data_IF_806591586589
#
_entry.id   IF_806591586589
#
_cell.length_a   1.000
_cell.length_b   1.000
_cell.length_c   1.000
_cell.angle_alpha   90.00
_cell.angle_beta   90.00
_cell.angle_gamma   90.00
#
_symmetry.space_group_name_H-M   'P 1'
#
loop_
_entity.id
_entity.type
_entity.pdbx_description
1 polymer ?
#
# COMPACT_ATOMS: atom_id res chain seq x y z
N UNK A 1 14.23 11.67 11.57
CA UNK A 1 15.44 11.34 10.67
C UNK A 1 15.30 12.51 9.75
N UNK A 2 16.73 12.68 8.63
CA UNK A 2 16.19 13.57 7.66
C UNK A 2 17.64 13.19 6.38
N UNK A 3 16.61 12.92 5.62
CA UNK A 3 17.45 12.64 4.17
C UNK A 3 17.18 13.40 2.83
N UNK A 4 17.83 13.45 2.24
CA UNK A 4 18.32 14.09 0.78
C UNK A 4 17.63 13.90 -0.65
N UNK A 5 16.66 15.00 -1.50
CA UNK A 5 16.73 15.11 -2.35
C UNK A 5 16.95 16.72 -3.22
N UNK A 6 18.10 17.22 -3.39
CA UNK A 6 18.33 18.37 -3.88
C UNK A 6 17.55 19.70 -2.96
N UNK A 7 18.71 19.79 -1.43
CA UNK A 7 18.66 20.70 -0.31
C UNK A 7 17.36 20.43 0.04
N UNK A 8 16.06 19.53 0.05
CA UNK A 8 14.86 19.77 0.78
C UNK A 8 15.02 18.42 1.45
N UNK A 9 14.47 18.17 2.71
CA UNK A 9 14.46 17.26 3.56
C UNK A 9 13.04 16.74 3.37
N UNK A 10 12.68 15.65 2.76
CA UNK A 10 11.39 15.53 3.07
C UNK A 10 11.16 14.24 4.32
N UNK A 11 9.94 14.93 5.05
CA UNK A 11 9.45 14.34 6.43
C UNK A 11 8.90 13.24 6.11
N UNK A 12 8.89 11.61 6.83
CA UNK A 12 8.05 10.84 6.74
C UNK A 12 6.75 10.95 6.63
N UNK A 13 6.27 11.56 7.19
CA UNK A 13 4.75 12.15 7.48
C UNK A 13 4.34 12.57 5.59
N UNK A 14 5.10 13.59 5.39
CA UNK A 14 5.20 14.17 3.84
C UNK A 14 5.18 13.13 2.97
N UNK A 15 6.09 11.75 2.78
CA UNK A 15 6.63 10.94 2.25
C UNK A 15 5.20 10.28 2.19
N UNK A 16 4.27 9.74 2.96
CA UNK A 16 3.44 9.09 3.15
C UNK A 16 2.16 9.53 2.61
N UNK A 17 2.00 10.90 3.25
CA UNK A 17 0.98 11.36 2.34
C UNK A 17 1.04 11.78 0.47
N UNK A 18 2.68 11.88 0.04
CA UNK A 18 3.10 12.01 -1.36
C UNK A 18 2.74 10.17 -1.78
N UNK A 19 2.65 9.36 -1.21
CA UNK A 19 2.53 7.87 -1.16
C UNK A 19 0.85 7.55 -1.42
N UNK A 20 0.12 8.40 -1.37
CA UNK A 20 -1.62 8.08 -1.05
C UNK A 20 -1.38 8.18 -2.57
N UNK A 21 -2.89 6.77 -2.63
CA UNK A 21 -3.00 5.98 -3.99
C UNK A 21 -2.34 5.75 -5.01
N UNK A 22 -0.71 5.56 -4.75
CA UNK A 22 -0.22 5.09 -5.82
C UNK A 22 -0.04 4.21 -5.92
N UNK A 23 0.40 3.42 -7.11
CA UNK A 23 0.66 1.79 -7.54
C UNK A 23 -0.23 1.24 -7.41
N UNK A 24 -1.20 1.97 -7.97
CA UNK A 24 -3.10 1.11 -8.02
C UNK A 24 -3.28 0.69 -9.38
N UNK A 25 -2.78 1.13 -10.34
CA UNK A 25 -2.86 0.57 -11.54
C UNK A 25 -2.23 -0.66 -11.87
N UNK A 26 -0.89 -0.63 -11.47
CA UNK A 26 -0.57 -2.53 -11.54
C UNK A 26 -0.87 -3.73 -11.63
N UNK A 27 -2.02 -3.67 -10.78
CA UNK A 27 -2.60 -4.91 -10.18
C UNK A 27 -3.23 -5.78 -11.06
N UNK A 28 -3.36 -7.47 -10.42
CA UNK A 28 -4.21 -8.20 -10.90
C UNK A 28 -5.51 -7.73 -11.00
N UNK A 29 -6.36 -7.17 -11.55
CA UNK A 29 -7.60 -6.76 -11.37
C UNK A 29 -8.09 -5.41 -11.25
N UNK A 30 -9.26 -5.13 -11.38
CA UNK A 30 -9.89 -3.73 -11.41
C UNK A 30 -9.95 -3.52 -9.95
N UNK A 31 -8.94 -2.36 -9.07
CA UNK A 31 -9.16 -2.03 -7.58
C UNK A 31 -10.29 -1.29 -7.67
N UNK A 32 -11.04 -1.40 -6.58
CA UNK A 32 -12.83 -0.88 -6.03
C UNK A 32 -12.53 -0.68 -4.68
N UNK A 33 -11.80 -0.48 -3.94
CA UNK A 33 -11.84 0.08 -2.58
C UNK A 33 -9.93 -0.03 -2.31
N UNK A 34 -9.81 1.09 -1.40
CA UNK A 34 -8.86 1.28 -0.65
C UNK A 34 -8.93 1.34 0.58
N UNK A 35 -8.45 0.73 1.90
CA UNK A 35 -8.47 0.98 3.40
C UNK A 35 -7.30 1.60 3.74
N UNK A 36 -7.35 2.95 4.09
CA UNK A 36 -5.48 3.43 4.61
C UNK A 36 -6.42 2.98 6.61
N UNK A 37 -4.66 2.67 7.14
CA UNK A 37 -4.72 2.68 8.73
C UNK A 37 -4.29 4.47 8.75
N UNK A 38 -5.09 4.51 10.30
CA UNK A 38 -5.30 5.60 10.71
C UNK A 38 -3.67 6.41 10.49
N UNK A 39 -2.47 5.60 10.39
CA UNK A 39 -0.95 6.48 10.10
C UNK A 39 -1.01 6.71 8.41
N UNK A 40 -1.90 6.39 7.65
CA UNK A 40 -1.70 6.01 6.56
C UNK A 40 -0.52 5.12 5.90
N UNK A 41 0.16 4.58 6.75
CA UNK A 41 1.05 3.73 6.53
C UNK A 41 1.30 2.43 6.04
N UNK A 42 -0.07 1.98 6.41
CA UNK A 42 -0.51 0.88 5.92
C UNK A 42 -2.23 0.89 4.64
N UNK A 43 -2.56 0.23 4.27
CA UNK A 43 -3.52 0.22 3.22
C UNK A 43 -4.17 -1.30 2.80
N UNK A 44 -5.07 -1.46 3.00
CA UNK A 44 -5.83 -2.81 2.47
C UNK A 44 -6.21 -2.33 0.83
N UNK A 45 -5.86 -2.85 -0.34
CA UNK A 45 -6.28 -2.59 -1.83
C UNK A 45 -7.66 -4.27 -2.38
N UNK A 46 -8.58 -3.84 -2.36
CA UNK A 46 -9.99 -4.67 -2.92
C UNK A 46 -9.50 -4.87 -4.02
N UNK A 47 -9.42 -5.80 -4.95
CA UNK A 47 -9.48 -5.64 -6.25
C UNK A 47 -10.71 -6.68 -6.47
N UNK A 48 -11.07 -6.96 -7.76
CA UNK A 48 -12.05 -7.14 -8.07
C UNK A 48 -11.24 -8.03 -9.53
N UNK A 49 -11.41 -9.11 -9.60
CA UNK A 49 -10.77 -10.38 -10.65
C UNK A 49 -11.12 -11.37 -11.02
N UNK A 50 -11.98 -11.35 -12.33
CA UNK A 50 -13.35 -11.97 -12.74
C UNK A 50 -14.26 -12.42 -12.09
N UNK A 51 -15.33 -11.40 -11.55
CA UNK A 51 -16.14 -11.57 -10.96
C UNK A 51 -16.06 -11.54 -9.12
N UNK A 52 -14.63 -12.00 -8.75
CA UNK A 52 -14.17 -12.18 -7.49
C UNK A 52 -13.19 -11.31 -6.98
N UNK A 53 -13.79 -11.20 -5.49
CA UNK A 53 -12.52 -10.18 -4.84
C UNK A 53 -11.79 -10.66 -3.98
N UNK A 54 -10.86 -10.05 -4.16
CA UNK A 54 -9.39 -10.34 -3.11
C UNK A 54 -9.26 -9.00 -2.61
N UNK A 55 -8.35 -9.08 -1.44
CA UNK A 55 -7.65 -7.90 -1.07
C UNK A 55 -6.09 -8.32 -0.92
N UNK A 56 -5.15 -7.23 -0.63
CA UNK A 56 -3.75 -7.37 -0.36
C UNK A 56 -3.67 -6.47 1.26
N UNK A 57 -2.99 -6.26 1.83
CA UNK A 57 -2.48 -5.86 2.83
C UNK A 57 -1.29 -5.41 2.57
N UNK A 58 -0.98 -3.62 2.27
CA UNK A 58 0.41 -3.55 2.61
C UNK A 58 0.72 -2.40 3.31
N UNK A 59 2.05 -2.20 3.04
CA UNK A 59 2.67 -0.73 3.83
C UNK A 59 3.92 -0.47 3.30
N UNK A 60 4.21 1.14 3.56
CA UNK A 60 5.11 1.82 2.73
C UNK A 60 6.56 1.11 3.63
N UNK A 61 7.44 0.53 2.23
CA UNK A 61 8.07 0.48 2.58
C UNK A 61 9.47 1.49 2.00
N UNK A 62 10.43 2.26 2.91
CA UNK A 62 11.40 2.86 2.27
C UNK A 62 12.52 2.49 1.48
N UNK A 63 12.75 2.80 0.21
CA UNK A 63 13.78 2.16 -0.56
C UNK A 63 15.16 2.36 0.30
N UNK A 64 16.46 1.35 -0.34
CA UNK A 64 17.63 1.76 0.67
C UNK A 64 18.22 2.22 -0.53
N UNK A 65 19.16 3.11 -0.12
CA UNK A 65 20.14 3.72 -0.78
C UNK A 65 20.26 3.24 -2.32
N UNK A 66 20.77 2.27 -2.51
CA UNK A 66 20.86 1.39 -3.90
C UNK A 66 19.88 1.53 -4.75
N UNK A 67 18.69 0.85 -4.00
CA UNK A 67 17.45 0.95 -5.07
C UNK A 67 17.28 2.06 -5.23
N UNK A 68 16.90 3.52 -4.13
CA UNK A 68 16.67 4.73 -4.83
C UNK A 68 17.53 5.44 -6.07
N UNK A 69 18.65 4.75 -6.16
CA UNK A 69 19.92 5.82 -6.99
C UNK A 69 19.84 4.99 -8.25
N UNK A 70 19.06 4.18 -8.15
CA UNK A 70 18.62 3.04 -9.45
C UNK A 70 17.27 3.61 -10.08
N UNK A 71 16.48 3.89 -8.85
CA UNK A 71 15.17 5.12 -9.99
C UNK A 71 15.10 6.14 -9.84
N UNK A 72 16.05 7.06 -9.20
CA UNK A 72 16.10 8.16 -8.87
C UNK A 72 15.24 9.41 -10.10
N UNK A 73 16.07 8.87 -10.89
CA UNK A 73 15.82 9.52 -12.33
C UNK A 73 14.47 9.65 -12.85
N UNK A 74 13.69 8.96 -12.67
CA UNK A 74 12.22 8.76 -13.19
C UNK A 74 11.71 9.65 -12.51
N UNK A 75 10.86 10.02 -13.55
CA UNK A 75 10.06 11.56 -13.14
C UNK A 75 8.52 11.15 -12.44
N UNK A 76 8.95 11.54 -11.02
CA UNK A 76 7.71 11.51 -10.18
C UNK A 76 8.05 9.86 -9.60
N UNK A 77 8.97 9.43 -9.65
CA UNK A 77 9.77 8.40 -8.38
C UNK A 77 10.12 9.03 -6.88
N UNK A 78 9.87 8.77 -5.99
CA UNK A 78 9.62 8.70 -4.76
C UNK A 78 10.34 7.16 -3.93
N UNK A 79 11.04 8.14 -2.53
CA UNK A 79 12.25 7.06 -1.88
C UNK A 79 11.46 6.30 -1.21
N UNK A 80 10.44 5.23 -1.36
CA UNK A 80 9.56 4.62 -0.85
C UNK A 80 8.85 3.74 -1.84
N UNK A 81 8.00 2.80 -1.76
CA UNK A 81 6.98 1.91 -2.20
C UNK A 81 5.44 1.18 -1.69
N UNK A 82 4.96 0.82 -2.23
CA UNK A 82 3.93 0.10 -1.69
C UNK A 82 4.49 -1.39 -1.73
N UNK A 83 4.65 -2.13 -0.49
CA UNK A 83 4.93 -3.61 -0.31
C UNK A 83 3.41 -4.69 0.22
N UNK A 84 3.82 -5.70 -0.47
CA UNK A 84 2.75 -6.85 0.55
C UNK A 84 3.23 -7.02 2.22
N UNK A 85 2.50 -6.76 3.05
CA UNK A 85 3.18 -6.74 4.46
C UNK A 85 3.74 -7.89 4.80
N UNK A 86 2.50 -9.02 4.06
CA UNK A 86 3.22 -10.55 4.15
C UNK A 86 3.52 -11.31 3.14
N UNK A 87 4.41 -11.97 2.55
CA UNK A 87 4.61 -12.91 1.31
C UNK A 87 3.36 -14.06 1.15
N UNK A 88 2.46 -14.03 2.68
CA UNK A 88 1.53 -15.01 2.08
C UNK A 88 0.06 -14.55 2.55
N UNK A 89 -0.24 -13.31 2.18
CA UNK A 89 -1.23 -12.00 2.31
C UNK A 89 -1.81 -13.03 1.05
N UNK A 90 -1.79 -14.03 0.09
CA UNK A 90 -2.56 -14.64 -1.08
C UNK A 90 -3.76 -15.11 -0.87
N UNK A 91 -4.77 -14.17 -0.84
CA UNK A 91 -5.97 -14.87 -1.62
C UNK A 91 -6.99 -15.60 -0.88
N UNK A 92 -7.78 -15.57 0.04
CA UNK A 92 -9.10 -15.79 0.12
C UNK A 92 -9.78 -14.84 -1.38
N UNK A 93 -10.87 -15.60 -2.20
CA UNK A 93 -11.24 -15.40 -2.74
C UNK A 93 -12.33 -15.14 -2.36
N UNK A 94 -13.38 -14.16 -2.48
CA UNK A 94 -14.97 -13.71 -1.87
C UNK A 94 -15.80 -12.97 -3.31
N UNK A 95 -16.97 -13.80 -3.17
CA UNK A 95 -17.90 -13.57 -4.14
C UNK A 95 -18.48 -12.33 -4.12
N UNK A 96 -18.55 -12.04 -2.90
CA UNK A 96 -19.18 -10.48 -2.91
C UNK A 96 -18.31 -9.51 -2.03
N UNK A 97 -18.38 -8.05 -1.53
CA UNK A 97 -17.63 -7.15 -1.12
C UNK A 97 -17.72 -7.42 0.72
N UNK A 98 -18.93 -7.89 0.85
CA UNK A 98 -19.73 -7.64 2.34
C UNK A 98 -18.66 -8.87 3.16
N UNK A 99 -18.41 -10.05 2.79
CA UNK A 99 -17.92 -10.78 3.24
C UNK A 99 -16.65 -10.65 3.51
N UNK A 100 -15.88 -10.14 2.18
CA UNK A 100 -14.60 -9.61 2.11
C UNK A 100 -14.28 -8.41 3.17
N UNK A 101 -14.87 -7.32 3.62
CA UNK A 101 -14.78 -6.70 4.78
C UNK A 101 -15.15 -7.15 5.84
N UNK A 102 -16.34 -8.21 6.35
CA UNK A 102 -16.15 -9.06 7.30
C UNK A 102 -14.69 -9.72 7.64
N UNK A 103 -14.37 -10.69 6.78
CA UNK A 103 -13.06 -10.90 7.14
C UNK A 103 -11.71 -10.18 7.04
N UNK A 104 -11.60 -8.91 6.39
CA UNK A 104 -10.76 -7.62 6.60
C UNK A 104 -10.96 -7.52 8.36
N UNK A 105 -11.84 -7.11 8.53
CA UNK A 105 -12.33 -6.81 10.02
C UNK A 105 -11.87 -7.59 10.98
N UNK A 106 -11.77 -8.51 10.47
CA UNK A 106 -11.53 -9.67 11.79
C UNK A 106 -10.04 -10.30 11.73
N UNK A 107 -9.05 -9.60 10.94
CA UNK A 107 -7.80 -9.25 10.61
C UNK A 107 -6.95 -8.64 11.93
N UNK A 108 -6.18 -9.09 12.60
CA UNK A 108 -5.39 -8.96 13.75
C UNK A 108 -4.77 -7.27 13.45
N UNK A 109 -4.21 -7.30 12.13
CA UNK A 109 -3.96 -5.39 11.64
C UNK A 109 -4.71 -4.76 11.21
N UNK A 110 -6.34 -5.33 10.67
CA UNK A 110 -6.97 -4.18 10.91
C UNK A 110 -7.27 -3.56 11.88
N UNK A 111 -7.45 -4.58 13.12
CA UNK A 111 -7.92 -4.15 14.62
C UNK A 111 -6.88 -3.26 14.78
N UNK A 112 -5.73 -3.45 14.78
CA UNK A 112 -4.81 -2.81 15.25
C UNK A 112 -4.42 -1.71 15.16
N UNK A 113 -4.47 -1.02 13.43
CA UNK A 113 -3.77 0.07 12.58
C UNK A 113 -5.52 0.73 12.19
N UNK A 114 -5.89 -0.04 12.22
CA UNK A 114 -7.50 0.62 11.01
C UNK A 114 -8.56 1.37 12.19
N UNK A 115 -8.81 0.15 12.91
CA UNK A 115 -9.77 0.80 13.97
C UNK A 115 -9.27 1.99 15.17
#
# INVERSE_FOLDING_TARGET
MKFMNDNNYILWSELVSMMYDRELDGREGKVKKVLYSRDSTKRYVISEHRGMYIYALEVIERLEDDEWNYICDIEGALPAQWVPYHKDCRKSLFENMDDLMKAIEQEPEYIKSFQ
#
